data_IF_026396316528
#
_entry.id   IF_026396316528
#
_cell.length_a   1.000
_cell.length_b   1.000
_cell.length_c   1.000
_cell.angle_alpha   90.00
_cell.angle_beta   90.00
_cell.angle_gamma   90.00
#
_symmetry.space_group_name_H-M   'P 1'
#
loop_
_entity.id
_entity.type
_entity.pdbx_description
1 polymer ?
#
# COMPACT_ATOMS: atom_id res chain seq x y z
N UNK A 1 -37.46 -21.92 29.07
CA UNK A 1 -36.03 -22.12 28.41
C UNK A 1 -35.95 -21.17 27.23
N UNK A 2 -35.68 -19.73 27.30
CA UNK A 2 -35.79 -18.84 26.32
C UNK A 2 -34.18 -19.47 25.38
N UNK A 3 -34.10 -20.02 24.25
CA UNK A 3 -32.72 -20.19 23.95
C UNK A 3 -32.45 -18.51 23.11
N UNK A 4 -31.69 -17.85 23.43
CA UNK A 4 -31.24 -16.40 22.79
C UNK A 4 -30.39 -17.00 21.55
N UNK A 5 -30.93 -17.15 20.42
CA UNK A 5 -30.17 -17.17 19.43
C UNK A 5 -29.89 -15.95 18.93
N UNK A 6 -27.71 -16.12 18.83
CA UNK A 6 -26.72 -14.83 18.59
C UNK A 6 -26.80 -15.35 17.48
N UNK A 7 -27.60 -14.83 16.58
CA UNK A 7 -27.41 -14.15 14.56
C UNK A 7 -26.39 -13.05 14.83
N UNK A 8 -25.06 -13.98 14.42
CA UNK A 8 -24.25 -13.16 14.15
C UNK A 8 -24.56 -13.04 12.53
N UNK A 9 -25.03 -11.49 12.10
CA UNK A 9 -24.84 -11.00 11.23
C UNK A 9 -23.80 -11.18 10.02
N UNK A 10 -23.56 -11.85 9.96
CA UNK A 10 -22.01 -12.21 8.73
C UNK A 10 -22.60 -11.15 7.70
N UNK A 11 -21.90 -9.55 8.19
CA UNK A 11 -22.51 -8.72 6.65
C UNK A 11 -21.19 -9.61 5.72
N UNK A 12 -21.58 -10.02 4.43
CA UNK A 12 -20.98 -10.16 3.46
C UNK A 12 -21.02 -9.17 2.90
N UNK A 13 -19.91 -8.69 2.19
CA UNK A 13 -19.80 -7.48 1.65
C UNK A 13 -19.47 -7.86 -0.03
N UNK A 14 -20.74 -7.51 -0.66
CA UNK A 14 -20.84 -7.92 -2.05
C UNK A 14 -19.35 -7.14 -2.76
N UNK A 15 -17.74 -7.62 -3.34
CA UNK A 15 -17.04 -7.03 -3.69
C UNK A 15 -17.04 -7.24 -5.30
N UNK A 16 -18.15 -7.60 -6.07
CA UNK A 16 -18.16 -7.89 -7.38
C UNK A 16 -17.66 -6.23 -8.21
N UNK A 17 -18.67 -5.16 -7.34
CA UNK A 17 -18.08 -3.68 -8.14
C UNK A 17 -16.32 -3.49 -8.11
N UNK A 18 -15.58 -4.06 -6.96
CA UNK A 18 -13.89 -3.63 -6.65
C UNK A 18 -13.03 -4.50 -7.59
N UNK A 19 -12.17 -3.78 -8.11
CA UNK A 19 -11.35 -4.49 -8.94
C UNK A 19 -10.22 -5.03 -8.38
N UNK A 20 -9.77 -6.36 -8.65
CA UNK A 20 -8.58 -7.02 -7.93
C UNK A 20 -7.02 -6.16 -8.57
N UNK A 21 -6.36 -5.94 -7.49
CA UNK A 21 -4.91 -5.33 -7.59
C UNK A 21 -4.72 -6.40 -8.29
N UNK A 22 -3.21 -5.55 -9.14
CA UNK A 22 -2.44 -6.54 -9.86
C UNK A 22 -1.30 -6.40 -9.05
N UNK A 23 -0.60 -7.79 -9.62
CA UNK A 23 0.34 -8.58 -9.18
C UNK A 23 1.41 -7.87 -9.44
N UNK A 24 2.87 -7.47 -8.64
CA UNK A 24 3.61 -6.58 -8.22
C UNK A 24 4.67 -7.41 -9.66
N UNK A 25 5.01 -6.86 -10.97
CA UNK A 25 5.76 -7.52 -11.55
C UNK A 25 6.75 -6.60 -12.31
N UNK A 26 8.05 -6.98 -13.03
CA UNK A 26 9.08 -6.22 -13.35
C UNK A 26 10.26 -5.65 -12.72
N UNK A 27 10.06 -6.41 -11.51
CA UNK A 27 10.64 -5.27 -10.38
C UNK A 27 11.98 -5.47 -10.19
N UNK A 28 12.66 -4.61 -10.30
CA UNK A 28 13.84 -3.92 -10.62
C UNK A 28 14.87 -3.73 -9.72
N UNK A 29 14.39 -3.66 -8.71
CA UNK A 29 15.30 -3.56 -6.97
C UNK A 29 14.40 -3.82 -5.80
N UNK A 30 14.69 -3.60 -4.59
CA UNK A 30 13.72 -3.86 -3.48
C UNK A 30 14.68 -3.57 -2.29
N UNK A 31 13.89 -3.24 -1.46
CA UNK A 31 14.75 -2.51 0.03
C UNK A 31 14.00 -2.94 1.18
N UNK A 32 14.30 -3.17 2.58
CA UNK A 32 13.54 -3.33 3.57
C UNK A 32 12.77 -5.05 3.62
N UNK A 33 13.32 -5.62 2.87
CA UNK A 33 12.62 -6.69 2.05
C UNK A 33 14.07 -7.85 1.73
N UNK A 34 13.87 -9.04 2.15
CA UNK A 34 14.94 -10.27 1.89
C UNK A 34 14.43 -10.59 0.66
N UNK A 35 13.47 -10.35 -0.48
CA UNK A 35 13.04 -11.16 -2.00
C UNK A 35 12.34 -10.17 -2.22
N UNK A 36 11.82 -10.21 -3.64
CA UNK A 36 10.62 -9.67 -3.67
C UNK A 36 9.42 -9.98 -3.67
N UNK A 37 8.33 -8.58 -3.82
CA UNK A 37 7.37 -8.67 -2.90
C UNK A 37 6.11 -9.10 -3.80
N UNK A 38 5.12 -10.33 -3.29
CA UNK A 38 4.29 -10.88 -4.33
C UNK A 38 3.17 -10.71 -3.53
N UNK A 39 2.42 -9.43 -3.91
CA UNK A 39 0.73 -9.50 -3.61
C UNK A 39 -0.14 -10.69 -2.95
N UNK A 40 0.14 -11.95 -3.86
CA UNK A 40 -0.51 -12.74 -3.57
C UNK A 40 -0.25 -13.52 -2.01
N UNK A 41 0.98 -13.14 -1.57
CA UNK A 41 1.98 -14.04 -0.58
C UNK A 41 1.40 -13.14 0.40
N UNK A 42 0.56 -11.94 0.40
CA UNK A 42 -0.27 -10.69 1.61
C UNK A 42 -1.86 -11.05 1.63
N UNK A 43 -1.97 -12.13 0.99
CA UNK A 43 -3.85 -12.51 1.33
C UNK A 43 -3.99 -12.19 2.97
N UNK A 44 -4.79 -11.76 3.20
CA UNK A 44 -4.98 -11.82 5.10
C UNK A 44 -4.80 -10.02 5.35
N UNK A 45 -3.77 -9.80 4.82
CA UNK A 45 -3.42 -8.54 5.11
C UNK A 45 -4.24 -7.41 4.39
N UNK A 46 -4.15 -5.77 4.62
CA UNK A 46 -4.63 -4.90 3.65
C UNK A 46 -3.39 -4.22 3.81
N UNK A 47 -3.06 -3.82 2.36
CA UNK A 47 -1.97 -3.50 1.68
C UNK A 47 -2.30 -1.96 0.97
N UNK A 48 -1.32 -1.08 1.90
CA UNK A 48 -1.27 0.29 0.99
C UNK A 48 -0.44 0.20 -0.06
N UNK A 49 -0.64 0.37 -1.04
CA UNK A 49 0.66 0.80 -2.43
C UNK A 49 0.72 1.92 -2.68
N UNK A 50 2.05 2.08 -2.36
CA UNK A 50 2.59 3.81 -2.76
C UNK A 50 3.27 4.41 -3.66
N UNK A 51 2.63 4.73 -5.22
CA UNK A 51 3.70 4.77 -6.10
C UNK A 51 4.16 6.26 -5.40
N UNK A 52 5.36 6.31 -5.43
CA UNK A 52 6.39 7.59 -5.36
C UNK A 52 7.50 7.67 -5.80
N UNK A 53 8.26 9.21 -5.61
CA UNK A 53 10.01 8.69 -6.15
C UNK A 53 10.69 10.11 -5.34
N UNK A 54 11.85 9.66 -4.69
CA UNK A 54 12.54 10.55 -3.54
C UNK A 54 12.65 11.80 -4.13
N UNK A 55 12.41 12.45 -5.19
CA UNK A 55 13.14 13.80 -5.71
C UNK A 55 11.63 14.57 -5.45
N UNK A 56 10.15 13.75 -5.62
CA UNK A 56 8.83 14.58 -5.84
C UNK A 56 8.58 14.97 -4.33
N UNK A 57 8.74 16.58 -4.19
CA UNK A 57 8.09 17.53 -3.18
C UNK A 57 7.05 16.78 -2.13
N UNK A 58 6.25 16.29 -3.30
CA UNK A 58 4.49 16.30 -2.65
C UNK A 58 4.72 14.70 -2.43
N UNK A 59 5.65 14.29 -2.43
CA UNK A 59 6.24 12.34 -2.10
C UNK A 59 6.68 12.60 -0.79
N UNK A 60 7.62 13.09 -0.72
CA UNK A 60 8.58 13.85 0.71
C UNK A 60 7.72 14.37 1.66
N UNK A 61 6.63 14.93 1.13
CA UNK A 61 5.37 15.69 2.45
C UNK A 61 4.43 14.31 2.90
N UNK A 62 4.17 13.08 2.18
CA UNK A 62 3.48 12.26 2.41
C UNK A 62 4.59 11.32 3.43
N UNK A 63 5.39 11.29 3.16
CA UNK A 63 6.35 9.82 4.04
C UNK A 63 5.97 10.02 5.64
N UNK A 64 5.73 11.25 6.30
CA UNK A 64 5.67 11.13 7.63
C UNK A 64 4.01 10.47 7.88
N UNK A 65 3.30 10.48 7.29
CA UNK A 65 2.01 9.96 7.05
C UNK A 65 2.16 8.73 7.41
N UNK A 66 2.75 8.39 6.19
CA UNK A 66 2.92 7.00 5.71
C UNK A 66 3.70 5.89 7.41
N UNK A 67 5.01 6.77 7.35
CA UNK A 67 5.45 6.47 8.37
C UNK A 67 4.89 6.04 9.91
N UNK A 68 3.94 7.26 10.26
CA UNK A 68 2.84 6.73 11.24
C UNK A 68 1.52 5.81 11.34
N UNK A 69 1.61 5.41 10.16
CA UNK A 69 0.50 4.17 9.83
C UNK A 69 1.08 3.11 9.74
N UNK A 70 2.25 2.93 9.32
CA UNK A 70 3.16 1.73 9.49
C UNK A 70 3.60 1.33 10.91
N UNK A 71 3.63 2.32 12.10
CA UNK A 71 4.02 2.18 13.36
C UNK A 71 3.05 1.77 13.91
N UNK A 72 1.62 2.61 13.45
CA UNK A 72 1.03 2.73 14.50
C UNK A 72 -0.07 0.95 13.87
N UNK A 73 0.01 0.66 12.66
CA UNK A 73 -0.63 -0.59 11.92
C UNK A 73 -0.11 -1.73 11.57
N UNK A 74 1.23 -2.26 11.37
CA UNK A 74 1.96 -2.92 11.05
C UNK A 74 1.45 -4.50 11.47
N UNK A 75 1.29 -4.01 12.73
CA UNK A 75 1.31 -5.22 13.99
C UNK A 75 -0.25 -5.68 13.67
N UNK A 76 -0.92 -4.84 13.44
CA UNK A 76 -2.68 -5.39 13.21
C UNK A 76 -2.95 -5.81 11.57
N UNK A 77 -1.72 -6.06 10.82
CA UNK A 77 -2.10 -6.65 9.80
C UNK A 77 -2.14 -5.65 8.37
N UNK A 78 -1.53 -4.24 8.55
CA UNK A 78 -1.46 -3.62 7.92
C UNK A 78 0.02 -3.48 6.97
N UNK A 79 0.06 -3.85 5.63
CA UNK A 79 1.57 -3.62 5.09
C UNK A 79 1.38 -2.48 3.64
N UNK A 80 2.68 -2.06 4.12
CA UNK A 80 2.75 -1.00 2.99
C UNK A 80 4.15 -1.25 2.21
N UNK A 81 3.54 -1.24 0.80
CA UNK A 81 4.75 -1.38 -0.37
C UNK A 81 4.86 -0.13 -0.71
N UNK A 82 6.10 0.60 -0.57
CA UNK A 82 6.50 1.65 -1.49
C UNK A 82 6.55 1.24 -3.10
N UNK A 83 6.25 2.11 -3.74
CA UNK A 83 6.38 1.19 -5.51
C UNK A 83 6.89 2.60 -5.62
N UNK A 84 8.37 2.45 -6.25
CA UNK A 84 9.02 3.81 -6.53
C UNK A 84 9.56 4.07 -7.87
N UNK A 85 8.90 4.53 -8.69
CA UNK A 85 8.77 4.49 -9.97
C UNK A 85 9.25 6.30 -10.91
N UNK A 86 10.37 6.02 -11.36
CA UNK A 86 11.53 7.36 -11.59
C UNK A 86 10.56 8.24 -12.13
N UNK A 87 10.65 9.15 -12.51
CA UNK A 87 10.44 10.47 -12.53
C UNK A 87 11.88 11.01 -13.92
N UNK A 88 13.06 10.95 -13.35
CA UNK A 88 14.32 10.80 -13.70
C UNK A 88 15.21 9.86 -13.49
N UNK A 89 16.34 10.01 -14.40
CA UNK A 89 17.38 8.61 -14.33
C UNK A 89 17.72 8.51 -12.98
N UNK A 90 18.99 9.57 -13.06
CA UNK A 90 18.74 9.17 -11.42
C UNK A 90 18.17 8.42 -10.25
N UNK A 91 17.06 8.33 -10.38
CA UNK A 91 16.20 7.77 -9.70
C UNK A 91 15.89 5.86 -9.77
N UNK A 92 16.60 5.81 -11.05
CA UNK A 92 16.66 4.46 -11.16
C UNK A 92 17.72 3.86 -10.31
N UNK A 93 18.79 4.52 -10.17
CA UNK A 93 19.88 3.76 -9.45
C UNK A 93 19.90 3.46 -7.77
N UNK A 94 19.72 2.00 -7.33
CA UNK A 94 19.20 1.35 -6.34
C UNK A 94 20.02 2.32 -5.45
N UNK A 95 21.39 2.49 -5.12
CA UNK A 95 22.10 3.30 -4.64
C UNK A 95 21.22 4.28 -3.43
N UNK A 96 21.13 5.42 -4.99
CA UNK A 96 20.42 6.75 -4.50
C UNK A 96 18.76 6.45 -3.62
N UNK A 97 18.32 5.09 -3.92
CA UNK A 97 16.79 4.96 -3.61
C UNK A 97 17.35 4.60 -1.95
N UNK A 98 18.05 3.67 -1.64
CA UNK A 98 18.61 3.41 -0.52
C UNK A 98 18.69 4.35 0.58
N UNK A 99 19.81 5.53 -0.08
CA UNK A 99 20.07 6.45 0.48
C UNK A 99 18.71 7.69 1.45
N UNK A 100 17.62 7.29 0.42
CA UNK A 100 16.73 8.25 0.41
C UNK A 100 15.69 7.63 1.12
N UNK A 101 15.78 6.55 1.19
CA UNK A 101 14.97 5.24 2.34
C UNK A 101 15.70 5.60 3.34
N UNK A 102 16.84 5.66 3.61
CA UNK A 102 17.59 5.51 5.42
C UNK A 102 16.76 7.11 5.77
N UNK A 103 17.45 8.28 4.93
CA UNK A 103 17.19 9.18 5.11
C UNK A 103 15.85 10.01 5.75
N UNK A 104 14.73 9.20 5.25
CA UNK A 104 13.02 9.46 5.21
C UNK A 104 12.98 8.63 6.35
N UNK A 105 13.86 8.14 6.66
CA UNK A 105 13.44 6.67 7.97
C UNK A 105 12.07 5.43 7.38
N UNK A 106 12.27 5.30 6.66
CA UNK A 106 11.56 4.60 5.64
C UNK A 106 11.59 2.86 5.90
N UNK A 107 11.04 2.52 6.87
CA UNK A 107 10.87 1.02 7.21
C UNK A 107 10.39 -0.08 6.50
N UNK A 108 9.30 0.58 6.18
CA UNK A 108 8.56 -0.34 5.33
C UNK A 108 8.84 -0.78 3.91
N UNK A 109 8.40 -2.27 3.08
CA UNK A 109 9.27 -2.46 1.76
C UNK A 109 9.31 -1.55 0.77
N UNK A 110 9.91 -1.36 0.15
CA UNK A 110 10.38 -0.48 -1.17
C UNK A 110 10.52 -1.40 -2.21
N UNK A 111 9.95 -1.16 -3.21
CA UNK A 111 9.89 -2.04 -4.40
C UNK A 111 10.36 -0.69 -5.38
N UNK A 112 11.64 -1.14 -6.33
CA UNK A 112 11.92 0.11 -7.49
C UNK A 112 11.10 -0.71 -9.38
N UNK A 113 10.14 0.29 -9.50
CA UNK A 113 9.49 0.59 -10.84
C UNK A 113 10.29 0.68 -11.99
N UNK A 114 11.77 0.85 -12.16
CA UNK A 114 12.09 1.23 -13.34
C UNK A 114 11.77 1.10 -14.75
N UNK A 115 10.73 0.55 -14.93
CA UNK A 115 10.44 -0.30 -16.30
C UNK A 115 8.75 0.28 -16.40
N UNK A 116 8.11 1.12 -15.05
CA UNK A 116 7.04 1.35 -15.62
C UNK A 116 5.89 0.04 -15.09
N UNK A 117 6.26 -1.49 -14.90
CA UNK A 117 5.37 -2.23 -15.15
C UNK A 117 3.95 -2.02 -14.16
N UNK A 118 4.69 -1.65 -12.96
CA UNK A 118 3.51 -1.15 -12.16
C UNK A 118 2.37 -0.07 -12.33
N UNK A 119 3.12 0.95 -12.19
CA UNK A 119 2.61 1.73 -12.62
C UNK A 119 1.63 2.11 -13.87
N UNK A 120 2.01 1.23 -15.01
CA UNK A 120 1.17 0.72 -15.77
C UNK A 120 0.13 0.15 -15.61
N UNK A 121 0.29 -1.09 -15.40
CA UNK A 121 -0.54 -2.03 -14.00
C UNK A 121 -1.88 -1.66 -13.61
N UNK A 122 -1.63 -0.38 -12.48
CA UNK A 122 -2.32 -0.07 -11.63
C UNK A 122 -3.14 0.97 -12.61
N UNK A 123 -3.25 1.69 -13.93
CA UNK A 123 -3.44 2.46 -14.31
C UNK A 123 -2.46 3.50 -14.14
N UNK A 124 -1.67 3.84 -13.46
CA UNK A 124 -1.23 5.44 -12.54
C UNK A 124 -1.07 6.33 -13.47
N UNK A 125 -1.14 7.92 -13.10
CA UNK A 125 -0.98 8.70 -13.73
C UNK A 125 -0.01 10.39 -13.11
N UNK A 126 -0.09 9.59 -11.54
CA UNK A 126 0.50 10.18 -10.34
C UNK A 126 1.52 10.10 -9.58
N UNK A 127 2.41 10.82 -8.81
CA UNK A 127 2.72 10.95 -8.17
C UNK A 127 2.71 12.28 -6.79
N UNK A 128 2.61 11.77 -5.65
CA UNK A 128 2.35 11.02 -4.85
C UNK A 128 0.76 9.86 -5.34
N UNK A 129 1.01 8.54 -4.97
CA UNK A 129 -0.59 7.73 -5.51
C UNK A 129 -0.57 6.93 -4.55
N UNK A 130 -1.71 6.54 -4.07
CA UNK A 130 -2.42 5.19 -2.63
C UNK A 130 -3.34 4.92 -3.70
N UNK A 131 -3.46 3.13 -3.42
CA UNK A 131 -4.27 2.37 -3.42
C UNK A 131 -4.20 1.07 -2.32
N UNK A 132 -5.36 1.69 -1.72
CA UNK A 132 -5.66 0.71 -0.60
C UNK A 132 -6.35 -0.85 -1.04
N UNK A 133 -5.58 -1.62 -0.64
CA UNK A 133 -6.13 -3.23 -0.79
C UNK A 133 -6.53 -3.78 0.11
N UNK A 134 -7.90 -4.87 0.31
CA UNK A 134 -8.02 -5.04 1.28
C UNK A 134 -7.29 -6.65 1.33
N UNK A 135 -7.93 -7.18 2.36
CA UNK A 135 -7.24 -8.92 2.62
C UNK A 135 -7.78 -9.52 1.91
N UNK A 136 -8.21 -9.32 0.81
CA UNK A 136 -8.66 -10.64 -0.15
C UNK A 136 -8.51 -10.26 -1.67
N UNK A 137 -7.60 -9.10 -1.79
CA UNK A 137 -6.91 -8.49 -3.05
C UNK A 137 -7.70 -7.53 -3.51
N UNK A 138 -8.54 -6.99 -3.30
CA UNK A 138 -9.79 -5.50 -3.98
C UNK A 138 -9.16 -4.80 -3.88
N UNK A 139 -9.32 -3.81 -4.51
CA UNK A 139 -8.93 -2.32 -4.63
C UNK A 139 -10.19 -1.40 -4.02
N UNK A 140 -9.97 -1.06 -2.71
CA UNK A 140 -11.39 -0.56 -1.75
C UNK A 140 -11.03 1.08 -2.02
N UNK A 141 -9.67 1.55 -2.02
CA UNK A 141 -9.81 3.05 -2.22
C UNK A 141 -8.59 3.50 -3.04
N UNK A 142 -8.71 4.83 -3.73
CA UNK A 142 -7.30 5.51 -3.97
C UNK A 142 -7.43 6.86 -3.58
N UNK A 143 -6.15 7.27 -3.87
CA UNK A 143 -5.93 8.80 -2.94
C UNK A 143 -4.89 9.76 -4.16
N UNK A 144 -4.96 10.47 -4.93
CA UNK A 144 -4.13 11.00 -5.64
C UNK A 144 -3.10 12.37 -4.79
N UNK A 145 -1.89 12.59 -4.60
CA UNK A 145 -1.26 13.37 -4.14
C UNK A 145 -1.76 13.66 -2.41
N UNK A 146 -1.37 14.98 -2.15
CA UNK A 146 -1.19 15.24 -0.76
C UNK A 146 -2.54 14.99 -0.04
N UNK A 147 -2.33 15.85 1.27
CA UNK A 147 -3.57 15.59 1.90
C UNK A 147 -4.82 14.54 2.26
N UNK A 148 -6.21 14.82 2.65
CA UNK A 148 -6.65 13.43 3.03
C UNK A 148 -6.25 12.31 4.03
N UNK A 149 -5.45 12.93 4.98
CA UNK A 149 -4.90 12.21 5.79
C UNK A 149 -5.87 11.30 6.67
N UNK A 150 -6.36 11.90 7.61
CA UNK A 150 -7.76 11.75 8.27
C UNK A 150 -8.63 10.54 7.42
N UNK A 151 -8.74 10.70 5.86
CA UNK A 151 -9.89 10.13 5.25
C UNK A 151 -8.83 8.71 5.06
N UNK A 152 -7.99 8.80 4.65
CA UNK A 152 -6.97 7.48 4.46
C UNK A 152 -6.93 6.53 5.32
N UNK A 153 -6.46 7.22 6.48
CA UNK A 153 -6.51 6.72 7.56
C UNK A 153 -7.72 5.84 8.54
N UNK A 154 -8.69 6.45 7.99
CA UNK A 154 -10.11 6.23 8.50
C UNK A 154 -10.40 4.66 7.75
N UNK A 155 -10.26 4.77 6.33
CA UNK A 155 -9.61 3.68 5.61
C UNK A 155 -9.07 2.76 5.59
N UNK A 156 -8.09 2.64 6.17
CA UNK A 156 -6.64 2.03 6.35
C UNK A 156 -7.91 1.13 7.99
N UNK A 157 -8.35 1.86 9.18
CA UNK A 157 -8.60 1.21 9.70
C UNK A 157 -9.94 0.34 9.69
N UNK A 158 -11.14 0.85 8.78
CA UNK A 158 -12.21 0.52 8.41
C UNK A 158 -11.72 -1.08 7.77
N UNK A 159 -10.66 -0.82 6.51
CA UNK A 159 -10.65 -2.58 6.27
C UNK A 159 -9.79 -3.35 7.15
N UNK A 160 -8.85 -2.91 8.08
CA UNK A 160 -8.47 -3.90 8.85
C UNK A 160 -10.00 -4.58 10.02
N UNK A 161 -10.42 -3.42 10.16
CA UNK A 161 -11.68 -4.12 10.85
C UNK A 161 -12.55 -5.55 9.79
N UNK A 162 -12.41 -4.97 8.40
CA UNK A 162 -12.85 -6.28 7.95
C UNK A 162 -12.64 -8.03 7.94
N UNK A 163 -11.24 -7.28 8.05
CA UNK A 163 -10.00 -8.44 8.26
C UNK A 163 -10.07 -9.59 9.88
N UNK A 164 -10.64 -8.88 10.87
CA UNK A 164 -11.09 -9.22 12.43
C UNK A 164 -12.28 -10.44 12.39
N UNK A 165 -12.92 -10.21 11.29
CA UNK A 165 -14.70 -10.92 11.27
C UNK A 165 -13.92 -12.31 10.75
N UNK A 166 -13.36 -13.44 11.16
CA UNK A 166 -13.17 -14.52 10.97
C UNK A 166 -13.95 -15.63 11.56
#
# INVERSE_FOLDING_TARGET
MVQNGNTQNHFIIDKSQFKKAPEFTGITGFVNTPAPIKLADLKGKVVLVHFWTYTCINCIHTIPHLNDWYQKYSNRGLVIVGVQTPEFSDEKNIANVKTAVNNFQIKYPVILDNNYANWNAYGNNYWPRDYLVDNQGYIRYSHIGEGDYTQTEQMIQSLLAEGVIT
#
